data_IF_892533291081
#
_entry.id   IF_892533291081
#
_cell.length_a   1.000
_cell.length_b   1.000
_cell.length_c   1.000
_cell.angle_alpha   90.00
_cell.angle_beta   90.00
_cell.angle_gamma   90.00
#
_symmetry.space_group_name_H-M   'P 1'
#
loop_
_entity.id
_entity.type
_entity.pdbx_description
1 polymer ?
#
# COMPACT_ATOMS: atom_id res chain seq x y z
N UNK A 1 -10.20 -91.83 -57.73
CA UNK A 1 -10.85 -91.72 -56.41
C UNK A 1 -10.21 -90.35 -55.67
N UNK A 2 -11.40 -89.99 -55.09
CA UNK A 2 -11.94 -88.69 -54.45
C UNK A 2 -11.61 -87.04 -55.16
N UNK A 3 -12.26 -86.54 -55.56
CA UNK A 3 -12.74 -85.28 -54.68
C UNK A 3 -12.23 -83.76 -54.56
N UNK A 4 -11.76 -83.09 -55.73
CA UNK A 4 -13.12 -82.04 -55.73
C UNK A 4 -13.06 -81.23 -54.48
N UNK A 5 -13.02 -79.92 -54.58
CA UNK A 5 -13.42 -78.72 -54.41
C UNK A 5 -12.88 -77.25 -54.52
N UNK A 6 -13.61 -76.48 -55.29
CA UNK A 6 -13.38 -75.32 -55.09
C UNK A 6 -13.96 -74.26 -54.84
N UNK A 7 -13.71 -73.18 -54.58
CA UNK A 7 -13.71 -71.66 -54.34
C UNK A 7 -12.98 -70.46 -53.66
N UNK A 8 -12.67 -69.85 -54.45
CA UNK A 8 -13.47 -68.05 -55.16
C UNK A 8 -12.90 -67.39 -54.19
N UNK A 9 -12.21 -65.93 -54.76
CA UNK A 9 -12.86 -64.38 -54.17
C UNK A 9 -11.76 -64.15 -53.35
N UNK A 10 -11.19 -62.73 -53.30
CA UNK A 10 -11.70 -61.60 -54.21
C UNK A 10 -11.88 -60.43 -53.45
N UNK A 11 -11.14 -59.43 -54.07
CA UNK A 11 -11.23 -57.91 -53.59
C UNK A 11 -10.49 -57.55 -52.33
N UNK A 12 -9.74 -56.50 -52.90
CA UNK A 12 -9.85 -55.04 -53.02
C UNK A 12 -10.40 -54.26 -51.57
N UNK A 13 -9.45 -53.06 -51.28
CA UNK A 13 -9.92 -52.28 -50.27
C UNK A 13 -8.78 -51.36 -49.46
N UNK A 14 -8.19 -50.31 -49.94
CA UNK A 14 -8.18 -48.93 -49.93
C UNK A 14 -8.68 -48.41 -48.04
N UNK A 15 -7.93 -47.71 -47.74
CA UNK A 15 -8.06 -47.03 -46.43
C UNK A 15 -7.07 -46.03 -46.12
N UNK A 16 -6.82 -44.55 -46.52
CA UNK A 16 -5.96 -43.94 -45.87
C UNK A 16 -7.01 -43.39 -44.45
N UNK A 17 -6.33 -42.63 -44.11
CA UNK A 17 -6.24 -41.55 -42.57
C UNK A 17 -6.32 -41.79 -41.35
N UNK A 18 -5.50 -41.47 -40.66
CA UNK A 18 -5.75 -41.64 -38.59
C UNK A 18 -4.70 -40.86 -38.14
N UNK A 19 -4.72 -39.49 -38.19
CA UNK A 19 -3.81 -38.59 -37.38
C UNK A 19 -4.68 -38.72 -36.32
N UNK A 20 -3.79 -39.18 -34.66
CA UNK A 20 -3.97 -38.36 -33.54
C UNK A 20 -2.42 -38.24 -32.58
N UNK A 21 -2.13 -37.47 -32.24
CA UNK A 21 -2.62 -36.25 -31.58
C UNK A 21 -2.00 -36.07 -29.75
N UNK A 22 -1.18 -36.20 -29.58
CA UNK A 22 0.04 -36.10 -28.59
C UNK A 22 -0.97 -35.12 -27.21
N UNK A 23 -1.50 -35.47 -25.90
CA UNK A 23 -1.85 -34.89 -25.46
C UNK A 23 -0.54 -34.07 -23.94
N UNK A 24 0.29 -33.08 -24.74
CA UNK A 24 1.59 -32.71 -23.77
C UNK A 24 1.89 -31.27 -23.31
N UNK A 25 0.84 -30.15 -23.90
CA UNK A 25 1.25 -28.56 -23.92
C UNK A 25 0.20 -27.81 -23.20
N UNK A 26 -0.83 -28.69 -22.26
CA UNK A 26 -1.70 -27.72 -21.55
C UNK A 26 -1.56 -27.47 -20.03
N UNK A 27 -0.86 -28.53 -19.31
CA UNK A 27 -0.28 -28.32 -18.15
C UNK A 27 0.46 -27.39 -17.64
N UNK A 28 1.40 -27.35 -18.46
CA UNK A 28 2.78 -26.02 -17.94
C UNK A 28 2.04 -24.82 -17.79
N UNK A 29 1.11 -24.12 -19.01
CA UNK A 29 1.03 -23.13 -19.05
C UNK A 29 0.34 -22.36 -17.58
N UNK A 30 -0.89 -23.38 -17.28
CA UNK A 30 -1.94 -23.28 -15.96
C UNK A 30 -0.91 -23.28 -15.09
N UNK A 31 -0.26 -24.07 -14.53
CA UNK A 31 0.66 -24.43 -13.46
C UNK A 31 1.46 -23.03 -12.81
N UNK A 32 1.71 -22.32 -13.86
CA UNK A 32 2.47 -21.25 -14.21
C UNK A 32 2.10 -19.47 -13.53
N UNK A 33 0.77 -19.66 -14.51
CA UNK A 33 -0.30 -18.49 -14.06
C UNK A 33 -1.21 -18.72 -12.70
N UNK A 34 -1.29 -20.05 -12.13
CA UNK A 34 -1.77 -20.32 -10.54
C UNK A 34 -0.61 -19.43 -9.43
N UNK A 35 0.57 -20.45 -9.61
CA UNK A 35 1.38 -20.06 -8.78
C UNK A 35 2.36 -18.34 -9.27
N UNK A 36 2.04 -17.55 -9.68
CA UNK A 36 2.14 -16.51 -9.89
C UNK A 36 0.93 -15.67 -9.38
N UNK A 37 -0.25 -16.13 -9.69
CA UNK A 37 -1.52 -15.78 -8.78
C UNK A 37 -1.51 -15.84 -6.85
N UNK A 38 -1.27 -16.83 -7.05
CA UNK A 38 -1.03 -17.30 -5.31
C UNK A 38 0.10 -16.25 -4.84
N UNK A 39 1.24 -16.23 -5.31
CA UNK A 39 2.34 -15.07 -5.23
C UNK A 39 1.74 -13.63 -4.98
N UNK A 40 1.67 -13.57 -6.36
CA UNK A 40 0.82 -11.83 -5.95
C UNK A 40 -0.18 -11.42 -4.67
N UNK A 41 -1.23 -12.54 -4.39
CA UNK A 41 -2.11 -12.70 -3.26
C UNK A 41 -1.58 -12.83 -2.20
N UNK A 42 -0.41 -13.56 -1.59
CA UNK A 42 0.23 -13.35 -0.31
C UNK A 42 0.86 -12.24 -0.08
N UNK A 43 1.93 -11.49 -1.56
CA UNK A 43 2.26 -10.09 -1.21
C UNK A 43 1.11 -8.99 -0.84
N UNK A 44 0.18 -9.56 -1.57
CA UNK A 44 -1.37 -7.89 -1.17
C UNK A 44 -1.68 -8.26 -0.07
N UNK A 45 -1.45 -9.69 1.21
CA UNK A 45 -1.80 -9.82 1.93
C UNK A 45 -1.15 -9.36 3.22
N UNK A 46 0.49 -9.69 2.73
CA UNK A 46 1.27 -9.10 3.67
C UNK A 46 1.40 -7.16 3.22
N UNK A 47 1.09 -6.95 2.55
CA UNK A 47 1.09 -5.04 2.11
C UNK A 47 -0.32 -4.79 3.32
N UNK A 48 -1.45 -5.53 3.11
CA UNK A 48 -2.64 -5.27 3.92
C UNK A 48 -2.19 -4.94 5.59
N UNK A 49 -0.94 -6.05 6.01
CA UNK A 49 -1.10 -6.65 7.07
C UNK A 49 -0.29 -4.94 8.10
N UNK A 50 0.74 -4.59 7.15
CA UNK A 50 1.68 -3.31 6.95
C UNK A 50 0.63 -2.27 7.10
N UNK A 51 -0.01 -1.95 6.32
CA UNK A 51 -1.13 -1.06 6.11
C UNK A 51 -1.73 -0.72 7.57
N UNK A 52 -2.49 -1.85 7.77
CA UNK A 52 -2.83 -1.74 9.01
C UNK A 52 -2.38 -1.76 10.38
N UNK A 53 -1.35 -2.07 10.42
CA UNK A 53 -0.46 -1.91 11.71
C UNK A 53 0.00 -0.33 11.33
N UNK A 54 0.18 0.36 10.76
CA UNK A 54 0.44 2.01 10.45
C UNK A 54 -0.96 2.77 10.72
N UNK A 55 -1.90 1.94 10.26
CA UNK A 55 -3.04 2.72 10.63
C UNK A 55 -3.01 2.22 12.04
N UNK A 56 -3.15 1.24 12.64
CA UNK A 56 -3.20 1.10 14.27
C UNK A 56 -2.72 1.65 14.89
N UNK A 57 -1.34 1.83 14.50
CA UNK A 57 -0.52 2.70 15.06
C UNK A 57 -0.62 4.62 15.27
N UNK A 58 -0.99 4.75 13.82
CA UNK A 58 -1.57 6.24 13.94
C UNK A 58 -2.91 6.66 14.81
N UNK A 59 -4.22 5.44 14.79
CA UNK A 59 -5.12 6.01 15.75
C UNK A 59 -4.59 5.51 16.84
N UNK A 60 -4.07 4.74 17.31
CA UNK A 60 -3.15 4.88 18.90
C UNK A 60 -2.64 6.34 19.04
N UNK A 61 -2.12 6.67 18.26
CA UNK A 61 -0.93 8.06 18.54
C UNK A 61 -1.93 9.17 18.55
N UNK A 62 -3.44 8.99 17.72
CA UNK A 62 -3.78 10.04 17.59
C UNK A 62 -4.98 10.10 19.20
N UNK A 63 -5.24 8.69 20.02
CA UNK A 63 -5.88 8.48 21.15
C UNK A 63 -4.92 9.10 22.07
N UNK A 64 -4.03 8.87 22.24
CA UNK A 64 -3.25 9.19 23.50
C UNK A 64 -3.40 10.57 23.53
N UNK A 65 -3.76 11.50 22.64
CA UNK A 65 -3.93 12.93 22.80
C UNK A 65 -5.37 13.29 23.75
N UNK A 66 -6.07 12.14 23.99
CA UNK A 66 -7.58 12.76 24.25
C UNK A 66 -7.72 12.77 25.64
N UNK A 67 -6.95 11.76 26.07
CA UNK A 67 -6.46 11.68 27.86
C UNK A 67 -5.19 12.07 28.16
N UNK A 68 -4.52 12.67 27.40
CA UNK A 68 -3.20 13.43 27.37
C UNK A 68 -2.91 13.67 29.10
N UNK A 69 -3.67 14.39 29.44
CA UNK A 69 -3.22 14.88 31.08
C UNK A 69 -3.49 13.38 32.14
N UNK A 70 -3.99 12.53 31.70
CA UNK A 70 -4.49 11.15 32.73
C UNK A 70 -2.88 10.39 32.17
N UNK A 71 -2.72 10.02 30.65
CA UNK A 71 -2.21 9.54 30.36
C UNK A 71 -0.42 9.67 31.17
N UNK A 72 -0.38 11.38 31.16
CA UNK A 72 1.34 11.73 31.38
C UNK A 72 1.09 11.59 32.82
N UNK A 73 0.20 11.64 33.89
CA UNK A 73 0.03 10.95 35.32
C UNK A 73 0.80 9.70 35.55
N UNK A 74 -0.32 8.80 34.23
CA UNK A 74 0.00 7.50 34.69
C UNK A 74 1.67 6.99 34.44
N UNK A 75 2.45 7.70 32.99
CA UNK A 75 3.65 7.22 32.83
C UNK A 75 4.49 7.77 34.04
N UNK A 76 4.30 8.85 34.44
CA UNK A 76 5.00 9.80 35.41
C UNK A 76 5.12 8.76 36.48
N UNK A 77 4.10 8.42 37.27
CA UNK A 77 3.73 7.47 38.16
C UNK A 77 4.52 6.22 37.94
N UNK A 78 4.50 5.64 36.91
CA UNK A 78 5.24 4.46 36.40
C UNK A 78 6.78 4.22 36.72
N UNK A 79 7.17 5.92 36.26
CA UNK A 79 8.68 6.38 35.80
C UNK A 79 9.29 6.59 37.39
N UNK A 80 8.49 7.20 38.05
CA UNK A 80 8.86 7.05 39.49
C UNK A 80 8.79 6.52 40.42
N UNK A 81 7.53 5.90 40.47
CA UNK A 81 7.64 4.80 41.60
C UNK A 81 8.51 3.66 42.31
N UNK A 82 8.24 3.54 42.99
CA UNK A 82 9.14 2.22 44.31
C UNK A 82 9.92 1.05 43.79
N UNK A 83 9.16 0.93 42.85
CA UNK A 83 10.24 -0.15 41.80
C UNK A 83 10.76 0.10 40.06
N UNK A 84 10.81 1.48 40.19
CA UNK A 84 11.44 2.35 38.90
C UNK A 84 12.72 2.48 38.37
N UNK A 85 13.15 1.05 37.63
CA UNK A 85 14.62 1.08 37.04
C UNK A 85 15.24 2.28 36.57
N UNK A 86 14.06 3.28 35.84
CA UNK A 86 14.47 4.32 34.96
C UNK A 86 15.04 5.61 35.46
N UNK A 87 14.55 5.63 37.28
CA UNK A 87 15.04 6.62 37.53
C UNK A 87 15.99 6.93 37.72
N UNK A 88 17.09 6.06 38.01
CA UNK A 88 18.68 5.87 37.90
C UNK A 88 19.35 5.91 36.88
N UNK A 89 18.88 5.91 35.65
CA UNK A 89 19.28 5.29 34.42
C UNK A 89 19.12 6.41 33.73
N UNK A 90 18.25 7.42 33.96
CA UNK A 90 17.42 8.38 32.61
C UNK A 90 16.90 9.43 33.81
N UNK A 91 17.66 10.27 34.83
CA UNK A 91 17.17 11.78 35.46
C UNK A 91 16.62 12.53 34.66
N UNK A 92 17.08 12.71 33.58
CA UNK A 92 16.91 14.26 32.94
C UNK A 92 15.72 13.73 32.36
N UNK A 93 15.58 12.49 31.85
CA UNK A 93 14.03 12.29 31.40
C UNK A 93 13.21 12.36 32.19
N UNK A 94 13.07 11.99 33.06
CA UNK A 94 12.27 11.69 34.19
C UNK A 94 11.67 13.59 34.71
N UNK A 95 12.55 13.93 35.38
CA UNK A 95 12.56 15.42 35.27
C UNK A 95 11.71 16.35 34.19
N UNK A 96 11.45 16.15 33.08
CA UNK A 96 11.25 16.51 32.08
C UNK A 96 9.69 16.07 32.01
N UNK A 97 9.19 14.65 32.05
CA UNK A 97 7.78 13.78 32.12
C UNK A 97 7.43 14.73 33.59
N UNK A 98 7.89 14.77 34.81
CA UNK A 98 7.28 15.46 35.93
C UNK A 98 7.00 17.03 35.77
N UNK A 99 7.81 17.35 34.94
CA UNK A 99 7.69 19.10 34.19
C UNK A 99 6.61 19.16 33.69
N UNK A 100 6.60 18.67 32.51
CA UNK A 100 5.48 18.19 31.13
C UNK A 100 4.42 18.09 31.92
N UNK A 101 3.76 17.26 32.76
CA UNK A 101 2.88 16.38 33.47
C UNK A 101 2.37 17.75 34.26
N UNK A 102 3.21 18.31 35.13
CA UNK A 102 2.46 19.56 35.88
C UNK A 102 2.40 20.72 35.22
N UNK A 103 2.90 21.05 34.61
CA UNK A 103 2.77 22.34 33.29
C UNK A 103 1.21 21.94 32.08
N UNK A 104 0.69 20.40 31.96
CA UNK A 104 -0.64 19.83 31.26
C UNK A 104 -1.54 20.01 32.80
N UNK A 105 -1.44 19.32 33.80
CA UNK A 105 -1.99 19.67 34.98
C UNK A 105 -2.84 20.92 35.42
N UNK A 106 -1.64 21.88 35.49
CA UNK A 106 -2.20 23.24 35.89
C UNK A 106 -2.88 24.21 34.45
N UNK A 107 -1.95 24.11 33.45
CA UNK A 107 -2.74 24.59 32.04
C UNK A 107 -4.00 24.29 31.98
N UNK A 108 -4.42 22.78 32.53
CA UNK A 108 -6.03 22.33 32.43
C UNK A 108 -6.44 22.72 32.82
N UNK A 109 -6.05 23.34 34.81
CA UNK A 109 -6.81 23.60 35.57
C UNK A 109 -7.22 25.38 35.22
N UNK A 110 -6.02 26.05 34.85
CA UNK A 110 -6.39 27.26 34.59
C UNK A 110 -6.71 28.33 33.04
N UNK A 111 -6.34 27.17 32.00
CA UNK A 111 -6.79 27.45 31.07
C UNK A 111 -7.37 25.67 29.82
N UNK A 112 -8.63 25.89 30.44
CA UNK A 112 -9.19 24.18 30.09
C UNK A 112 -9.36 24.08 28.66
N UNK A 113 -9.71 25.26 27.87
CA UNK A 113 -10.25 25.53 26.17
C UNK A 113 -9.27 25.01 25.50
N UNK A 114 -8.13 25.28 25.96
CA UNK A 114 -6.37 24.89 24.99
C UNK A 114 -6.58 23.46 25.02
N UNK A 115 -7.41 22.30 26.08
CA UNK A 115 -7.06 21.00 25.28
C UNK A 115 -8.17 20.82 23.90
N UNK A 116 -8.73 21.35 23.52
CA UNK A 116 -9.29 21.30 22.63
C UNK A 116 -8.29 21.64 21.00
N UNK A 117 -7.07 22.22 21.42
CA UNK A 117 -6.00 22.19 20.05
C UNK A 117 -5.93 20.49 20.12
N UNK A 118 -5.73 19.70 21.14
CA UNK A 118 -5.37 18.57 21.23
C UNK A 118 -6.55 17.64 20.76
N UNK A 119 -7.66 17.71 20.81
CA UNK A 119 -8.62 17.22 20.47
C UNK A 119 -8.80 16.97 19.22
N UNK A 120 -8.36 18.87 18.46
CA UNK A 120 -8.44 18.82 17.08
C UNK A 120 -6.83 17.80 16.43
N UNK A 121 -5.79 17.60 16.94
CA UNK A 121 -4.84 16.74 16.99
C UNK A 121 -5.44 15.37 17.08
N UNK A 122 -5.86 15.01 17.99
CA UNK A 122 -6.67 13.53 17.74
C UNK A 122 -7.39 13.44 16.94
N UNK A 123 -8.31 14.31 16.46
CA UNK A 123 -9.37 14.11 15.19
C UNK A 123 -8.38 14.26 14.04
N UNK A 124 -7.62 14.60 13.69
CA UNK A 124 -6.71 14.65 12.05
C UNK A 124 -6.26 13.46 12.26
N UNK A 125 -5.39 12.61 13.49
CA UNK A 125 -4.91 11.39 13.33
C UNK A 125 -6.29 10.41 12.81
N UNK A 126 -7.46 10.73 13.28
CA UNK A 126 -8.38 9.88 13.09
C UNK A 126 -8.59 10.23 11.53
N UNK A 127 -9.02 11.17 11.17
CA UNK A 127 -9.64 11.41 9.61
C UNK A 127 -8.18 10.95 8.62
N UNK A 128 -6.94 11.41 8.65
CA UNK A 128 -5.67 10.53 8.29
C UNK A 128 -6.16 8.98 7.78
N UNK A 129 -6.73 8.08 9.34
CA UNK A 129 -6.75 7.00 9.53
C UNK A 129 -7.65 6.41 8.78
N UNK A 130 -8.86 6.87 8.85
CA UNK A 130 -10.38 6.78 8.08
C UNK A 130 -10.04 6.86 6.09
N UNK A 131 -8.79 7.41 5.46
CA UNK A 131 -8.47 8.07 4.49
C UNK A 131 -7.61 6.54 4.17
N UNK A 132 -7.21 5.83 4.92
CA UNK A 132 -6.49 4.74 4.86
C UNK A 132 -6.81 3.38 4.62
N UNK A 133 -8.12 3.47 4.63
CA UNK A 133 -9.30 2.81 4.32
C UNK A 133 -9.13 2.34 2.84
N UNK A 134 -9.14 2.79 2.52
CA UNK A 134 -8.97 2.82 1.04
C UNK A 134 -7.68 2.21 0.12
N UNK A 135 -6.80 2.74 0.57
CA UNK A 135 -5.58 1.81 0.09
C UNK A 135 -5.14 0.44 1.12
N UNK A 136 -5.66 0.22 2.39
CA UNK A 136 -6.17 -1.15 2.83
C UNK A 136 -6.71 -1.93 1.88
N UNK A 137 -7.98 -1.60 1.34
CA UNK A 137 -8.72 -2.52 0.76
C UNK A 137 -7.98 -2.87 -1.02
N UNK A 138 -7.43 -1.81 -1.77
CA UNK A 138 -7.01 -1.70 -3.16
C UNK A 138 -5.49 -0.85 -3.00
N UNK A 139 -4.39 -1.42 -2.55
CA UNK A 139 -3.29 -0.45 -2.50
C UNK A 139 -2.72 -0.05 -3.69
N UNK A 140 -2.94 -1.20 -5.06
CA UNK A 140 -2.33 -0.98 -6.38
C UNK A 140 -3.30 0.59 -6.53
N UNK A 141 -4.30 1.06 -6.50
CA UNK A 141 -4.93 1.42 -7.26
C UNK A 141 -4.74 3.06 -6.61
N UNK A 142 -4.35 3.10 -5.30
CA UNK A 142 -4.33 4.06 -4.34
C UNK A 142 -2.88 4.64 -3.79
N UNK A 143 -1.73 4.06 -4.41
CA UNK A 143 -0.30 4.05 -4.12
C UNK A 143 -0.34 5.68 -4.25
N UNK A 144 -0.95 6.54 -4.55
CA UNK A 144 -0.26 7.59 -4.13
C UNK A 144 -0.85 8.43 -2.38
N UNK A 145 -1.53 7.60 -2.17
CA UNK A 145 -2.21 7.71 -1.25
C UNK A 145 -0.73 7.49 0.17
N UNK A 146 -0.43 6.14 0.01
CA UNK A 146 0.46 5.72 0.51
C UNK A 146 1.95 6.79 0.42
N UNK A 147 2.32 7.24 -1.02
CA UNK A 147 3.74 8.01 -1.35
C UNK A 147 3.31 9.48 -0.61
N UNK A 148 1.66 10.01 -0.51
CA UNK A 148 1.55 11.26 0.31
C UNK A 148 2.56 10.77 2.08
N UNK A 149 1.81 9.65 2.51
CA UNK A 149 2.01 9.31 3.91
C UNK A 149 3.39 9.39 4.36
N UNK A 150 4.16 8.61 3.41
CA UNK A 150 5.53 8.84 3.27
C UNK A 150 6.43 10.00 3.49
N UNK A 151 5.51 11.14 2.68
CA UNK A 151 5.48 12.62 2.99
C UNK A 151 5.87 12.80 3.76
N UNK A 152 4.60 12.79 4.68
CA UNK A 152 3.67 13.69 6.04
C UNK A 152 4.75 12.65 6.95
N UNK A 153 5.04 11.55 7.12
CA UNK A 153 6.31 11.13 7.95
C UNK A 153 7.84 11.61 7.94
N UNK A 154 7.99 11.85 6.72
CA UNK A 154 8.93 12.75 6.52
C UNK A 154 9.24 13.98 6.94
N UNK A 155 7.97 14.71 6.75
CA UNK A 155 7.84 16.21 7.27
C UNK A 155 7.81 16.31 9.09
N UNK A 156 7.69 15.53 9.63
CA UNK A 156 7.13 15.41 11.53
C UNK A 156 9.20 15.68 11.55
N UNK A 157 9.89 15.06 10.71
CA UNK A 157 11.48 15.48 11.01
C UNK A 157 11.72 16.86 11.18
N UNK A 158 11.59 17.78 9.99
CA UNK A 158 11.65 19.01 10.35
C UNK A 158 10.97 19.69 11.18
N UNK A 159 9.87 19.71 11.55
CA UNK A 159 8.77 20.20 12.57
C UNK A 159 9.25 19.98 13.66
N UNK A 160 10.03 18.44 13.85
CA UNK A 160 10.21 18.32 15.27
C UNK A 160 11.70 18.90 15.32
N UNK A 161 12.66 19.47 14.65
CA UNK A 161 14.06 20.03 14.60
C UNK A 161 13.53 21.33 14.35
N UNK A 162 12.80 21.97 14.00
CA UNK A 162 12.07 23.82 14.01
C UNK A 162 11.56 24.08 14.96
N UNK A 163 9.88 23.42 15.60
CA UNK A 163 9.56 23.99 16.40
C UNK A 163 10.06 23.23 17.89
N UNK A 164 10.28 22.13 17.83
CA UNK A 164 11.19 22.11 19.32
C UNK A 164 12.11 23.01 20.15
N UNK A 165 12.94 23.44 19.12
CA UNK A 165 13.85 24.71 20.15
C UNK A 165 13.11 26.08 20.43
N UNK A 166 12.29 25.96 19.38
CA UNK A 166 10.83 27.51 19.35
C UNK A 166 10.31 27.16 20.68
N UNK A 167 10.14 26.02 20.89
CA UNK A 167 8.92 26.01 22.43
C UNK A 167 10.60 24.93 23.26
N UNK A 168 11.42 25.20 23.48
CA UNK A 168 12.04 25.22 24.70
C UNK A 168 11.93 23.76 24.75
N UNK A 169 12.12 22.57 23.84
CA UNK A 169 11.65 21.51 23.78
C UNK A 169 13.51 21.01 24.09
N UNK A 170 13.54 19.83 24.78
CA UNK A 170 14.91 19.20 24.78
C UNK A 170 15.61 18.32 23.89
N UNK A 171 16.76 18.18 23.57
CA UNK A 171 16.59 17.47 22.22
C UNK A 171 16.47 16.11 22.00
N UNK A 172 16.31 15.53 23.36
CA UNK A 172 16.52 14.13 23.40
C UNK A 172 14.91 13.47 23.42
N UNK A 173 14.14 14.44 23.78
CA UNK A 173 12.31 14.58 23.52
C UNK A 173 12.30 14.78 22.04
N UNK A 174 12.91 15.47 21.38
CA UNK A 174 12.85 16.11 19.95
C UNK A 174 13.20 14.69 19.34
N UNK A 175 13.79 13.25 19.35
CA UNK A 175 14.85 12.49 18.99
C UNK A 175 13.26 11.52 19.40
N UNK A 176 12.57 11.38 20.07
CA UNK A 176 11.49 10.52 20.47
C UNK A 176 10.46 10.86 19.51
N UNK A 177 10.15 12.29 19.57
CA UNK A 177 9.42 13.08 18.53
C UNK A 177 9.56 12.46 16.49
N UNK A 178 10.72 11.95 16.73
CA UNK A 178 11.09 11.84 15.16
C UNK A 178 10.77 10.34 15.26
N UNK A 179 11.24 9.78 16.09
CA UNK A 179 10.78 8.34 15.85
C UNK A 179 9.69 7.71 15.75
N UNK A 180 8.85 8.41 15.68
CA UNK A 180 7.26 8.43 15.22
C UNK A 180 7.11 8.29 13.85
N UNK A 181 8.16 9.16 13.15
CA UNK A 181 8.25 9.49 11.91
C UNK A 181 8.70 8.43 11.03
N UNK A 182 9.93 7.98 11.80
CA UNK A 182 10.60 6.64 11.14
C UNK A 182 10.15 5.38 11.06
N UNK A 183 9.21 5.28 12.93
CA UNK A 183 8.44 4.28 12.67
C UNK A 183 7.19 3.73 11.97
N UNK A 184 6.58 4.97 11.57
CA UNK A 184 5.46 5.26 10.06
C UNK A 184 6.18 4.94 8.97
N UNK A 185 7.67 5.71 8.36
CA UNK A 185 7.99 5.54 7.04
C UNK A 185 8.24 4.46 6.44
N UNK A 186 8.93 3.69 7.65
CA UNK A 186 9.26 2.01 7.77
C UNK A 186 8.36 0.82 6.86
N UNK A 187 7.21 0.93 7.66
CA UNK A 187 6.20 0.04 7.13
C UNK A 187 5.69 0.56 5.58
N UNK A 188 5.61 1.46 5.63
CA UNK A 188 4.74 2.49 4.06
C UNK A 188 6.27 1.87 2.92
N UNK A 189 7.35 1.94 3.43
CA UNK A 189 8.51 1.95 2.19
C UNK A 189 8.57 0.51 1.99
N UNK A 190 8.03 -0.33 2.97
CA UNK A 190 8.24 -1.36 2.72
C UNK A 190 6.88 -2.13 1.76
N UNK A 191 5.76 -1.78 2.09
CA UNK A 191 4.71 -1.53 1.35
C UNK A 191 4.90 -1.17 -0.19
N UNK A 192 5.65 -0.02 -0.49
CA UNK A 192 6.13 0.93 -1.87
C UNK A 192 6.87 -0.46 -2.62
N UNK A 193 8.18 -0.99 -1.69
CA UNK A 193 9.12 -1.96 -1.96
C UNK A 193 8.29 -3.16 -2.95
N UNK A 194 7.15 -3.17 -2.58
CA UNK A 194 6.66 -4.59 -2.23
C UNK A 194 5.69 -4.69 -3.63
N UNK A 195 4.92 -3.57 -3.72
CA UNK A 195 4.04 -3.42 -5.34
C UNK A 195 4.66 -2.88 -6.16
N UNK A 196 6.06 -2.72 -6.17
CA UNK A 196 6.95 -2.01 -7.64
C UNK A 196 6.58 -3.27 -8.67
N UNK A 197 6.84 -4.03 -8.28
CA UNK A 197 7.14 -5.32 -8.89
C UNK A 197 5.70 -5.89 -9.97
N UNK A 198 4.45 -5.59 -9.25
CA UNK A 198 3.11 -5.67 -9.32
C UNK A 198 2.40 -4.36 -10.43
N UNK A 199 3.22 -2.92 -10.11
CA UNK A 199 2.90 -2.36 -11.02
C UNK A 199 3.18 -2.43 -12.57
N UNK A 200 4.50 -3.06 -12.68
CA UNK A 200 5.38 -3.11 -13.78
C UNK A 200 4.66 -4.58 -14.89
N UNK A 201 4.15 -4.97 -13.85
CA UNK A 201 3.57 -6.26 -14.49
C UNK A 201 2.03 -5.78 -14.73
N UNK A 202 0.94 -4.88 -14.19
CA UNK A 202 -0.33 -4.10 -14.73
C UNK A 202 0.01 -3.56 -15.79
N UNK A 203 0.74 -2.50 -15.70
CA UNK A 203 1.59 -1.60 -16.74
C UNK A 203 1.75 -2.76 -17.87
N UNK A 204 2.08 -3.49 -18.22
CA UNK A 204 2.92 -4.43 -19.28
C UNK A 204 1.26 -5.12 -19.85
N UNK A 205 0.51 -5.60 -19.09
CA UNK A 205 -0.87 -6.42 -19.28
C UNK A 205 -1.60 -5.39 -20.22
N UNK A 206 -1.65 -4.32 -19.34
CA UNK A 206 -2.51 -3.21 -20.21
C UNK A 206 -2.03 -2.78 -21.92
N UNK A 207 -0.91 -3.00 -22.03
CA UNK A 207 0.11 -2.37 -23.15
C UNK A 207 -0.55 -3.23 -24.15
N UNK A 208 -0.43 -4.78 -23.43
CA UNK A 208 -0.74 -6.03 -24.79
C UNK A 208 -2.34 -6.07 -25.30
N UNK A 209 -3.48 -5.43 -24.86
CA UNK A 209 -4.73 -5.54 -25.09
C UNK A 209 -5.53 -4.53 -26.03
N UNK A 210 -4.47 -3.55 -26.45
CA UNK A 210 -5.17 -2.64 -27.62
C UNK A 210 -4.63 -2.76 -28.69
N UNK A 211 -4.00 -3.69 -29.39
CA UNK A 211 -3.35 -4.63 -30.64
C UNK A 211 -3.81 -5.47 -30.88
N UNK A 212 -5.20 -5.85 -31.49
CA UNK A 212 -5.60 -7.09 -32.15
C UNK A 212 -7.12 -6.93 -32.81
N UNK A 213 -7.01 -5.97 -33.66
CA UNK A 213 -8.36 -6.12 -33.96
C UNK A 213 -8.29 -6.16 -35.93
N UNK A 214 -8.84 -7.31 -35.98
CA UNK A 214 -8.92 -7.63 -37.81
C UNK A 214 -9.71 -6.60 -38.72
N UNK A 215 -9.33 -5.38 -38.94
CA UNK A 215 -9.98 -4.28 -40.04
C UNK A 215 -9.31 -4.60 -41.61
N UNK A 216 -10.47 -5.40 -41.81
CA UNK A 216 -10.64 -5.97 -43.54
C UNK A 216 -10.75 -4.95 -44.54
N UNK A 217 -10.03 -4.33 -44.86
CA UNK A 217 -10.55 -4.16 -46.31
C UNK A 217 -11.54 -3.44 -46.93
N UNK A 218 -11.40 -2.21 -47.33
CA UNK A 218 -12.18 -1.36 -47.70
C UNK A 218 -11.54 0.15 -48.86
N UNK A 219 -11.05 -0.54 -49.92
CA UNK A 219 -10.14 0.43 -50.84
C UNK A 219 -11.46 1.30 -51.57
N UNK A 220 -11.25 2.92 -51.57
CA UNK A 220 -11.73 3.83 -52.32
C UNK A 220 -10.64 4.35 -53.19
N UNK A 221 -10.98 4.42 -54.66
CA UNK A 221 -10.11 5.16 -55.54
C UNK A 221 -10.99 6.14 -56.25
N UNK A 222 -10.50 7.05 -56.25
CA UNK A 222 -11.44 8.14 -56.75
C UNK A 222 -10.46 10.14 -56.44
N UNK A 223 -9.93 10.24 -57.33
CA UNK A 223 -9.20 11.58 -57.45
C UNK A 223 -10.70 12.35 -58.46
N UNK A 224 -10.70 13.90 -58.15
CA UNK A 224 -11.04 14.56 -59.04
C UNK A 224 -12.21 15.81 -58.49
N UNK A 225 -11.42 16.86 -59.21
CA UNK A 225 -11.73 18.16 -59.07
C UNK A 225 -11.59 19.14 -58.53
N UNK A 226 -10.79 20.18 -58.13
CA UNK A 226 -10.72 21.56 -58.47
C UNK A 226 -11.65 22.49 -58.40
N UNK A 227 -11.08 23.41 -57.61
CA UNK A 227 -11.61 24.55 -56.91
C UNK A 227 -11.55 25.97 -56.05
N UNK A 228 -10.36 27.16 -56.47
CA UNK A 228 -10.00 27.87 -55.96
C UNK A 228 -10.79 29.15 -55.89
N UNK A 229 -10.61 29.64 -54.92
CA UNK A 229 -11.18 31.19 -54.59
C UNK A 229 -11.27 31.34 -53.04
N UNK A 230 -10.26 31.78 -52.27
CA UNK A 230 -9.88 33.51 -51.94
C UNK A 230 -11.07 34.37 -51.93
N UNK A 231 -11.10 35.13 -50.36
CA UNK A 231 -11.63 36.30 -50.17
C UNK A 231 -12.93 37.12 -50.26
N UNK A 232 -13.52 37.02 -49.27
CA UNK A 232 -13.70 38.65 -48.80
C UNK A 232 -15.25 38.92 -48.02
N UNK A 233 -14.61 39.51 -46.89
CA UNK A 233 -15.93 39.80 -46.00
C UNK A 233 -15.84 40.35 -44.70
#
# INVERSE_FOLDING_TARGET
MTTDASHTGGSSGSGRTGADGGPGGRGAHRSGADASGADTGAVLRRVRRWLWLFVVCLVLSGLTAFPLETETRWVTELVTGPAAPLADHVPALVRWLEHARDAIADTNARYPFLAYGTDWLAFAHLVIAAAFWRPVKDPLRNIWVIRWAVLACAGVIPLALVCGPLRGIPLYWRFIDMSFGIVGVVPLLIVLRALRPLERHAAAGGAGGVGAGPGSGGANPGRDGAGTLRAAG
#
